data_IF_568507710446
#
_entry.id   IF_568507710446
#
_cell.length_a   1.000
_cell.length_b   1.000
_cell.length_c   1.000
_cell.angle_alpha   90.00
_cell.angle_beta   90.00
_cell.angle_gamma   90.00
#
_symmetry.space_group_name_H-M   'P 1'
#
loop_
_entity.id
_entity.type
_entity.pdbx_description
1 polymer ?
#
# COMPACT_ATOMS: atom_id res chain seq x y z
N UNK A 1 1.48 -5.15 -1.37
CA UNK A 1 1.30 -5.95 -2.85
C UNK A 1 2.11 -5.04 -3.83
N UNK A 2 2.65 -6.02 -4.91
CA UNK A 2 3.05 -5.15 -6.29
C UNK A 2 4.01 -4.47 -6.18
N UNK A 3 4.43 -3.13 -6.26
CA UNK A 3 5.72 -2.35 -6.27
C UNK A 3 6.27 -2.25 -5.32
N UNK A 4 5.99 -2.40 -3.25
CA UNK A 4 6.18 -2.06 -2.61
C UNK A 4 6.88 -3.31 -1.76
N UNK A 5 6.76 -4.95 -2.29
CA UNK A 5 7.36 -6.07 -2.09
C UNK A 5 8.70 -6.35 -3.41
N UNK A 6 8.33 -5.16 -4.41
CA UNK A 6 9.70 -5.26 -5.45
C UNK A 6 10.12 -4.60 -4.72
N UNK A 7 10.25 -3.39 -4.34
CA UNK A 7 11.14 -2.34 -3.70
C UNK A 7 11.78 -3.00 -2.46
N UNK A 8 10.86 -3.59 -1.43
CA UNK A 8 11.98 -4.57 -0.35
C UNK A 8 12.71 -5.53 -0.65
N UNK A 9 12.07 -6.63 -1.99
CA UNK A 9 13.14 -7.71 -2.13
C UNK A 9 14.56 -7.44 -3.10
N UNK A 10 14.35 -6.36 -3.84
CA UNK A 10 15.42 -6.02 -4.75
C UNK A 10 15.97 -4.93 -4.40
N UNK A 11 15.78 -3.88 -3.87
CA UNK A 11 15.86 -2.07 -4.42
C UNK A 11 16.48 -2.06 -2.05
N UNK A 12 15.42 -2.70 -1.45
CA UNK A 12 15.95 -1.98 -0.37
C UNK A 12 17.48 -1.86 1.06
N UNK A 13 17.74 -3.24 0.05
CA UNK A 13 19.75 -3.52 0.43
C UNK A 13 20.57 -2.54 0.03
N UNK A 14 20.05 -1.62 -0.87
CA UNK A 14 20.92 -0.33 -1.67
C UNK A 14 20.48 0.42 -1.25
N UNK A 15 19.45 1.19 -0.31
CA UNK A 15 19.09 2.26 -0.34
C UNK A 15 19.07 2.37 1.60
N UNK A 16 19.23 0.87 2.07
CA UNK A 16 19.10 1.04 3.60
C UNK A 16 20.17 1.40 4.50
N UNK A 17 21.37 2.65 3.61
CA UNK A 17 22.84 3.00 3.53
C UNK A 17 22.45 4.62 4.33
N UNK A 18 21.58 5.11 2.99
CA UNK A 18 21.16 6.44 2.98
C UNK A 18 19.92 7.18 3.69
N UNK A 19 19.46 6.56 4.88
CA UNK A 19 18.75 7.03 5.53
C UNK A 19 17.46 7.54 5.27
N UNK A 20 16.62 8.21 5.64
CA UNK A 20 15.26 8.52 6.02
C UNK A 20 14.55 8.85 4.10
N UNK A 21 16.08 9.67 3.63
CA UNK A 21 15.64 9.41 1.67
C UNK A 21 16.06 8.57 0.91
N UNK A 22 16.19 7.36 1.60
CA UNK A 22 16.73 5.90 1.03
C UNK A 22 15.01 5.62 0.60
N UNK A 23 13.51 5.61 1.77
CA UNK A 23 12.61 5.20 1.18
C UNK A 23 11.81 5.89 0.06
N UNK A 24 12.39 7.22 -0.01
CA UNK A 24 11.41 7.74 -1.10
C UNK A 24 12.08 7.25 -2.34
N UNK A 25 13.30 7.39 -2.68
CA UNK A 25 14.76 6.72 -3.48
C UNK A 25 13.99 5.29 -4.49
N UNK A 26 13.77 4.48 -3.06
CA UNK A 26 13.63 3.43 -3.54
C UNK A 26 12.05 3.10 -4.38
N UNK A 27 11.13 4.02 -3.40
CA UNK A 27 9.87 4.04 -3.89
C UNK A 27 9.82 4.81 -5.76
N UNK A 28 10.74 5.71 -5.55
CA UNK A 28 10.93 6.40 -7.24
C UNK A 28 11.40 5.51 -7.72
N UNK A 29 12.39 4.30 -7.37
CA UNK A 29 13.19 3.65 -8.37
C UNK A 29 12.46 2.08 -8.58
N UNK A 30 11.57 2.00 -7.67
CA UNK A 30 10.55 1.03 -8.02
C UNK A 30 9.30 1.23 -8.97
N UNK A 31 8.89 2.79 -8.78
CA UNK A 31 7.45 3.42 -9.56
C UNK A 31 8.14 2.76 -11.12
N UNK A 32 9.25 3.21 -11.48
CA UNK A 32 9.70 3.36 -12.64
C UNK A 32 10.05 2.11 -13.33
N UNK A 33 11.34 0.83 -12.39
CA UNK A 33 10.98 -0.32 -12.62
C UNK A 33 10.12 -0.97 -13.02
N UNK A 34 9.18 -1.34 -11.84
CA UNK A 34 7.77 -2.31 -11.47
C UNK A 34 6.78 -1.72 -12.90
N UNK A 35 6.63 -3.40 -13.38
CA UNK A 35 5.68 -3.09 -14.52
C UNK A 35 4.33 -3.55 -13.48
N UNK A 36 2.62 -3.05 -13.88
CA UNK A 36 1.70 -3.53 -13.47
C UNK A 36 0.93 -4.66 -13.73
N UNK A 37 0.72 -5.09 -12.69
CA UNK A 37 -0.03 -6.65 -12.66
C UNK A 37 -1.38 -6.80 -12.51
N UNK A 38 -1.76 -8.00 -13.23
CA UNK A 38 -3.28 -8.25 -13.07
C UNK A 38 -3.50 -8.86 -11.91
N UNK A 39 -4.23 -8.04 -10.76
CA UNK A 39 -4.57 -8.08 -9.83
C UNK A 39 -6.12 -8.09 -9.99
N UNK A 40 -6.90 -8.99 -8.91
CA UNK A 40 -8.11 -9.07 -8.08
C UNK A 40 -8.34 -8.81 -6.85
N UNK A 41 -9.07 -7.79 -6.22
CA UNK A 41 -8.68 -7.34 -5.38
C UNK A 41 -10.41 -7.02 -4.40
N UNK A 42 -10.57 -8.15 -3.36
CA UNK A 42 -12.18 -8.07 -3.14
C UNK A 42 -11.77 -7.32 -1.68
N UNK A 43 -13.26 -6.69 -1.03
CA UNK A 43 -13.23 -6.42 0.16
C UNK A 43 -14.74 -6.61 0.93
N UNK A 44 -14.99 -7.94 1.83
CA UNK A 44 -16.12 -8.45 2.29
C UNK A 44 -16.64 -9.55 1.39
N UNK A 45 -15.93 -9.96 0.75
CA UNK A 45 -16.64 -10.65 -1.20
C UNK A 45 -16.95 -9.87 -2.04
N UNK A 46 -17.04 -8.60 -1.92
CA UNK A 46 -17.12 -7.73 -2.99
C UNK A 46 -15.76 -7.15 -3.75
N UNK A 47 -16.16 -7.12 -5.18
CA UNK A 47 -14.88 -6.83 -6.01
C UNK A 47 -14.54 -5.54 -5.87
N UNK A 48 -13.53 -4.95 -5.81
CA UNK A 48 -13.05 -3.64 -5.54
C UNK A 48 -12.56 -3.09 -6.96
N UNK A 49 -11.54 -4.08 -7.16
CA UNK A 49 -11.30 -4.04 -8.70
C UNK A 49 -10.74 -5.34 -9.51
N UNK A 50 -10.81 -5.71 -10.78
CA UNK A 50 -10.09 -6.21 -11.36
C UNK A 50 -9.03 -5.53 -12.18
N UNK A 51 -7.91 -6.14 -12.70
CA UNK A 51 -7.11 -5.59 -13.76
C UNK A 51 -5.63 -5.04 -13.57
N UNK A 52 -5.45 -4.34 -14.60
CA UNK A 52 -3.76 -3.97 -13.90
C UNK A 52 -3.43 -2.75 -12.86
N UNK A 53 -2.74 -3.33 -12.17
CA UNK A 53 -3.02 -2.68 -10.38
C UNK A 53 -1.02 -2.53 -10.65
N UNK A 54 -0.76 -0.92 -9.58
CA UNK A 54 0.61 -0.66 -10.00
C UNK A 54 1.26 -1.61 -8.45
N UNK A 55 -0.18 -0.76 -7.48
CA UNK A 55 0.09 -0.83 -5.50
C UNK A 55 -1.58 -0.94 -5.67
N UNK A 56 -1.45 -2.69 -4.38
CA UNK A 56 -2.56 -2.50 -3.97
C UNK A 56 -2.12 -2.48 -1.86
N UNK A 57 -2.49 -1.36 -1.72
CA UNK A 57 -1.87 -1.14 0.04
C UNK A 57 -3.03 -1.98 0.69
N UNK A 58 -2.85 -2.55 2.21
CA UNK A 58 -4.05 -2.45 2.75
C UNK A 58 -3.69 -2.13 4.50
N UNK A 59 -4.44 -1.59 4.39
CA UNK A 59 -3.75 -0.81 5.89
C UNK A 59 -4.91 -0.56 6.90
N UNK A 60 -4.31 -0.56 8.46
CA UNK A 60 -5.42 -0.33 9.81
C UNK A 60 -5.31 1.45 10.16
N UNK A 61 -3.64 1.71 9.86
CA UNK A 61 -3.17 3.03 10.38
C UNK A 61 -3.37 3.76 8.86
N UNK A 62 -2.81 5.35 8.87
CA UNK A 62 -3.20 6.34 8.02
C UNK A 62 -1.73 6.32 6.73
N UNK A 63 -0.57 6.09 8.17
CA UNK A 63 0.80 6.54 7.73
C UNK A 63 1.43 5.16 7.09
N UNK A 64 2.30 5.21 6.14
CA UNK A 64 2.97 4.05 5.81
C UNK A 64 4.78 4.99 5.47
N UNK A 65 5.94 4.56 5.97
CA UNK A 65 6.88 5.02 5.90
C UNK A 65 7.06 6.47 5.75
N UNK A 66 7.74 7.19 6.41
CA UNK A 66 8.19 8.62 6.81
C UNK A 66 7.06 9.20 6.41
N UNK A 67 5.78 9.31 6.82
CA UNK A 67 4.99 10.48 7.15
C UNK A 67 3.88 10.06 5.69
N UNK A 68 4.26 9.09 5.23
CA UNK A 68 3.01 8.87 3.47
C UNK A 68 1.83 9.08 3.94
N UNK A 69 0.69 9.45 4.00
CA UNK A 69 -0.94 8.94 4.20
C UNK A 69 -1.51 7.72 2.84
N UNK A 70 -0.88 6.89 2.89
CA UNK A 70 -1.74 6.18 2.07
C UNK A 70 -2.91 5.70 2.00
N UNK A 71 -3.55 4.97 3.02
CA UNK A 71 -4.80 4.93 3.65
C UNK A 71 -5.18 6.01 4.61
N UNK A 72 -5.62 6.99 3.32
CA UNK A 72 -5.73 8.68 4.61
C UNK A 72 -7.03 8.21 5.46
N UNK A 73 -7.60 7.79 5.37
CA UNK A 73 -9.01 7.34 6.36
C UNK A 73 -8.65 6.30 6.65
N UNK A 74 -7.41 5.69 7.16
CA UNK A 74 -7.47 4.44 7.94
C UNK A 74 -7.66 5.06 9.70
N UNK A 75 -8.09 4.01 10.41
CA UNK A 75 -8.14 4.32 12.09
C UNK A 75 -7.31 2.89 12.51
N UNK A 76 -6.10 3.22 13.27
CA UNK A 76 -5.43 1.91 14.13
C UNK A 76 -6.01 0.95 15.39
N UNK A 77 -7.18 2.24 15.49
CA UNK A 77 -8.35 1.98 16.35
C UNK A 77 -9.53 1.35 16.73
N UNK A 78 -9.99 1.04 15.00
CA UNK A 78 -10.94 0.69 14.15
C UNK A 78 -10.94 -0.67 13.85
N UNK A 79 -12.31 -1.07 13.78
CA UNK A 79 -12.61 -2.65 13.12
C UNK A 79 -12.40 -3.04 11.58
N UNK A 80 -12.18 -1.57 10.71
CA UNK A 80 -11.81 -1.77 9.46
C UNK A 80 -10.33 -2.03 8.91
N UNK A 81 -9.78 -2.80 8.17
CA UNK A 81 -9.08 -2.36 7.09
C UNK A 81 -9.37 -1.37 5.77
N UNK A 82 -8.41 -0.53 6.02
CA UNK A 82 -8.22 0.08 4.43
C UNK A 82 -7.54 0.01 3.52
N UNK A 83 -8.39 -0.55 2.28
CA UNK A 83 -7.35 -1.16 0.69
C UNK A 83 -7.71 0.03 -0.18
N UNK A 84 -6.50 0.47 -0.86
CA UNK A 84 -6.28 1.39 -1.95
C UNK A 84 -5.90 0.91 -2.57
N UNK A 85 -6.45 0.92 -3.68
CA UNK A 85 -5.55 0.08 -5.63
C UNK A 85 -5.28 0.90 -6.70
N UNK A 86 -4.05 0.91 -6.86
CA UNK A 86 -3.51 2.23 -7.84
C UNK A 86 -3.63 1.51 -9.88
N UNK A 87 -4.14 2.16 -10.23
CA UNK A 87 -4.23 1.66 -11.61
C UNK A 87 -3.50 2.98 -12.72
N UNK A 88 -2.60 3.64 -12.23
CA UNK A 88 -2.50 4.37 -13.10
C UNK A 88 -0.67 4.31 -13.78
N UNK A 89 -0.84 4.85 -15.15
CA UNK A 89 0.10 4.88 -15.42
C UNK A 89 1.36 4.99 -14.80
N UNK A 90 2.45 4.31 -14.96
CA UNK A 90 4.31 4.73 -14.43
C UNK A 90 4.48 6.25 -14.19
N UNK A 91 4.10 7.37 -15.44
CA UNK A 91 4.51 8.58 -15.18
C UNK A 91 3.18 9.21 -14.16
N UNK A 92 2.05 8.94 -14.48
CA UNK A 92 0.92 9.55 -13.19
C UNK A 92 0.88 9.11 -12.23
N UNK A 93 1.18 7.92 -11.59
CA UNK A 93 1.68 6.83 -10.18
C UNK A 93 2.87 7.63 -10.20
N UNK A 94 4.04 8.09 -10.80
CA UNK A 94 5.26 8.83 -10.07
C UNK A 94 4.92 10.35 -9.61
N UNK A 95 4.14 10.95 -10.36
CA UNK A 95 3.41 12.20 -10.01
C UNK A 95 2.49 12.24 -8.96
N UNK A 96 1.45 11.18 -8.67
CA UNK A 96 0.61 10.81 -7.67
C UNK A 96 1.58 10.83 -6.47
N UNK A 97 2.87 10.63 -6.29
CA UNK A 97 3.58 10.20 -5.09
C UNK A 97 3.33 11.69 -4.43
N UNK A 98 3.63 12.81 -5.11
CA UNK A 98 3.52 14.44 -4.21
C UNK A 98 2.32 14.65 -3.47
N UNK A 99 1.57 13.91 -4.09
CA UNK A 99 -0.13 13.84 -3.08
C UNK A 99 0.09 12.66 -1.58
N UNK A 100 0.60 12.44 -1.77
CA UNK A 100 0.78 11.14 -0.41
C UNK A 100 1.14 11.89 0.62
N UNK A 101 2.03 13.13 1.38
CA UNK A 101 1.66 13.98 2.41
C UNK A 101 0.52 13.93 2.65
N UNK A 102 -0.64 14.86 1.68
CA UNK A 102 -1.88 15.50 2.34
C UNK A 102 -2.90 13.96 1.94
N UNK A 103 -2.54 13.04 1.13
CA UNK A 103 -3.29 11.66 1.08
C UNK A 103 -4.46 12.13 0.21
N UNK A 104 -4.22 13.14 -0.82
CA UNK A 104 -5.52 13.38 -1.96
C UNK A 104 -5.07 12.85 -3.11
N UNK A 105 -4.20 11.41 -3.26
CA UNK A 105 -3.93 10.52 -4.49
C UNK A 105 -5.51 9.90 -4.50
N UNK A 106 -6.08 9.80 -3.55
CA UNK A 106 -7.07 8.65 -3.13
C UNK A 106 -8.13 9.33 -4.10
N UNK A 107 -8.26 10.54 -4.16
CA UNK A 107 -9.25 11.75 -5.18
C UNK A 107 -8.71 11.27 -6.97
N UNK A 108 -7.20 11.03 -7.10
CA UNK A 108 -7.41 10.67 -8.28
C UNK A 108 -8.07 9.16 -9.72
N UNK A 109 -8.60 9.71 -10.66
CA UNK A 109 -9.33 9.34 -11.39
C UNK A 109 -8.02 7.94 -11.89
N UNK A 110 -8.26 7.11 -11.20
CA UNK A 110 -7.52 5.68 -11.35
C UNK A 110 -7.03 4.84 -10.24
N UNK A 111 -7.91 5.83 -8.90
CA UNK A 111 -7.21 5.30 -7.82
C UNK A 111 -8.71 4.81 -7.35
N UNK A 112 -8.79 3.65 -6.39
CA UNK A 112 -10.01 3.07 -5.65
C UNK A 112 -9.59 2.91 -4.82
N UNK A 113 -10.53 3.05 -3.43
CA UNK A 113 -10.44 2.67 -2.34
C UNK A 113 -11.93 1.60 -1.49
N UNK A 114 -11.77 1.20 -0.73
CA UNK A 114 -12.74 0.76 0.02
C UNK A 114 -12.42 0.29 1.28
N UNK A 115 -13.30 -0.09 2.25
CA UNK A 115 -12.84 0.04 3.94
C UNK A 115 -13.64 -1.56 4.10
N UNK A 116 -13.24 -2.48 4.98
CA UNK A 116 -13.41 -4.07 5.49
C UNK A 116 -12.88 -4.57 6.72
N UNK A 117 -13.57 -6.15 6.42
CA UNK A 117 -12.78 -6.16 7.22
C UNK A 117 -11.64 -7.41 7.23
N UNK A 118 -12.45 -8.53 5.72
CA UNK A 118 -11.72 -9.49 5.19
C UNK A 118 -11.18 -8.64 3.89
N UNK A 119 -9.89 -8.79 3.15
CA UNK A 119 -9.33 -8.78 1.92
C UNK A 119 -8.87 -9.59 1.42
N UNK A 120 -9.04 -9.89 0.10
CA UNK A 120 -8.39 -10.52 -0.45
C UNK A 120 -8.12 -10.26 -1.71
N UNK A 121 -6.86 -10.39 -2.26
CA UNK A 121 -5.79 -10.37 -3.15
C UNK A 121 -5.48 -11.21 -4.44
N UNK A 122 -6.17 -11.30 -5.20
CA UNK A 122 -5.60 -12.40 -6.20
C UNK A 122 -4.73 -12.23 -7.01
N UNK A 123 -3.50 -12.48 -7.97
CA UNK A 123 -2.70 -12.36 -8.87
C UNK A 123 -3.25 -13.55 -9.85
N UNK A 124 -2.86 -12.85 -11.02
CA UNK A 124 -2.06 -14.35 -12.34
C UNK A 124 -1.09 -14.83 -11.92
N UNK A 125 -0.30 -14.35 -11.51
CA UNK A 125 0.78 -14.81 -10.89
C UNK A 125 1.33 -14.59 -9.67
N UNK A 126 2.66 -15.14 -9.60
CA UNK A 126 3.42 -14.81 -8.03
C UNK A 126 3.70 -13.36 -8.16
N UNK A 127 3.41 -12.82 -7.27
CA UNK A 127 3.30 -10.90 -6.74
C UNK A 127 3.82 -11.43 -5.35
N UNK A 128 5.21 -10.53 -5.31
CA UNK A 128 5.55 -10.40 -4.02
C UNK A 128 4.89 -9.47 -3.13
N UNK A 129 4.46 -9.39 -1.56
CA UNK A 129 4.45 -8.62 -1.00
C UNK A 129 5.18 -8.06 -0.09
N UNK A 130 4.90 -6.91 0.88
CA UNK A 130 5.74 -6.21 1.67
C UNK A 130 5.08 -6.07 2.91
N UNK A 131 5.19 -6.60 4.09
CA UNK A 131 4.45 -6.55 5.42
C UNK A 131 5.29 -5.88 6.15
N UNK A 132 4.96 -4.77 6.77
CA UNK A 132 5.88 -3.55 7.59
C UNK A 132 7.41 -3.43 7.48
N UNK A 133 7.29 -3.30 6.10
CA UNK A 133 9.00 -3.06 5.91
C UNK A 133 9.98 -4.65 5.45
N UNK A 134 9.15 -5.33 5.84
CA UNK A 134 9.93 -6.69 5.48
C UNK A 134 8.89 -7.51 4.30
N UNK A 135 9.68 -7.99 3.74
CA UNK A 135 9.51 -9.17 2.67
C UNK A 135 8.49 -10.04 3.11
N UNK A 136 7.05 -9.87 2.84
CA UNK A 136 6.09 -10.67 2.85
C UNK A 136 5.52 -11.64 2.09
N UNK A 137 4.36 -12.35 1.99
CA UNK A 137 3.84 -13.75 2.07
C UNK A 137 3.46 -13.01 0.13
N UNK A 138 3.61 -14.01 -0.94
CA UNK A 138 3.25 -13.45 -2.18
C UNK A 138 1.57 -14.02 -2.57
N UNK A 139 1.09 -13.18 -3.73
CA UNK A 139 -0.46 -13.74 -4.20
C UNK A 139 -0.70 -15.07 -4.23
N UNK A 140 -1.37 -15.87 -3.68
CA UNK A 140 -2.87 -15.17 -3.87
C UNK A 140 -2.55 -15.27 -2.17
N UNK A 141 -3.03 -13.69 -1.20
CA UNK A 141 -3.50 -13.72 0.07
C UNK A 141 -4.80 -13.38 0.46
N UNK A 142 -5.05 -13.70 1.90
CA UNK A 142 -6.42 -13.25 2.70
C UNK A 142 -5.82 -12.26 3.82
N UNK A 143 -6.32 -11.19 3.87
CA UNK A 143 -5.90 -10.70 5.45
C UNK A 143 -7.21 -10.20 6.18
N UNK A 144 -7.31 -10.26 7.15
CA UNK A 144 -8.09 -10.46 8.40
C UNK A 144 -8.00 -9.68 9.12
N UNK A 145 -9.35 -8.70 9.25
CA UNK A 145 -8.66 -7.65 10.48
C UNK A 145 -9.09 -8.59 12.10
N UNK A 146 -7.68 -8.57 12.77
CA UNK A 146 -8.24 -9.14 14.03
C UNK A 146 -8.66 -7.84 15.24
N UNK A 147 -9.10 -8.65 16.41
CA UNK A 147 -9.29 -7.69 17.39
C UNK A 147 -8.60 -6.56 17.73
N UNK A 148 -8.44 -5.49 17.94
CA UNK A 148 -7.44 -4.36 18.72
C UNK A 148 -6.55 -4.65 20.16
N UNK A 149 -5.55 -5.12 20.37
CA UNK A 149 -4.67 -5.85 21.57
C UNK A 149 -3.84 -4.50 21.82
N UNK A 150 -3.96 -3.22 21.32
CA UNK A 150 -3.02 -2.12 21.99
C UNK A 150 -3.57 -1.19 22.35
N UNK A 151 -2.48 -0.64 23.30
CA UNK A 151 -3.33 0.84 23.53
C UNK A 151 -2.12 1.79 23.10
N UNK A 152 -2.68 2.92 23.19
CA UNK A 152 -1.71 3.98 21.79
C UNK A 152 -1.66 5.27 22.88
N UNK A 153 -0.53 5.21 23.42
CA UNK A 153 -0.18 6.81 23.64
C UNK A 153 0.10 8.15 22.75
N UNK A 154 -0.45 8.27 22.80
CA UNK A 154 -0.91 9.50 21.53
C UNK A 154 -0.35 10.81 22.35
N UNK A 155 0.76 11.59 21.81
CA UNK A 155 0.99 13.14 22.25
C UNK A 155 -0.20 14.02 21.51
N UNK A 156 -0.38 14.45 22.37
CA UNK A 156 -1.47 15.60 22.33
C UNK A 156 -0.76 17.02 22.27
N UNK A 157 -0.11 16.98 20.56
CA UNK A 157 -0.05 18.21 19.97
C UNK A 157 -1.17 19.68 20.25
N UNK A 158 -1.15 20.58 21.36
CA UNK A 158 -1.67 21.76 21.18
C UNK A 158 -1.19 22.98 19.83
#
# INVERSE_FOLDING_TARGET
MGLSGYVANNVERLFKRVGVFGYSLAMFHGISTFSPQNMEVKVDGKTLHRGKTMICAVGCGQFFGGGKRVTPFGNPLGDDLHVVAIRLPKLRALWATRLLPTGEHVALDGVVHARGQTVEIIGDHEVKGEYDGETGPSLPITIQRGPVHAQLVISERR
#
